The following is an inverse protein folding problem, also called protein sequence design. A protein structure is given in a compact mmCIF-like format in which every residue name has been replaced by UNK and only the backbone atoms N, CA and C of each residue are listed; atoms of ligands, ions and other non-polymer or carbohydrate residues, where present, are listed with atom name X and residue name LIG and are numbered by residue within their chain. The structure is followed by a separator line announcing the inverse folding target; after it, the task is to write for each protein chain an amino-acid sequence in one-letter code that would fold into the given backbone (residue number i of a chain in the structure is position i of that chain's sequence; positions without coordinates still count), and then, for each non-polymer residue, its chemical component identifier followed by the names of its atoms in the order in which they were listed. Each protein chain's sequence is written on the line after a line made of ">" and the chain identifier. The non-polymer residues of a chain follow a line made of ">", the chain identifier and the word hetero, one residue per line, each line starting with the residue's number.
data_IF_712561272769
#
_entry.id   IF_712561272769
#
_cell.length_a   1.000
_cell.length_b   1.000
_cell.length_c   1.000
_cell.angle_alpha   90.00
_cell.angle_beta   90.00
_cell.angle_gamma   90.00
#
_symmetry.space_group_name_H-M   'P 1'
#
loop_
_entity.id
_entity.type
_entity.pdbx_description
1 polymer ?
#
# COMPACT_ATOMS: atom_id res chain seq x y z
N UNK A 1 23.77 15.64 -49.24
CA UNK A 1 25.37 15.11 -48.43
C UNK A 1 25.81 16.34 -47.64
N UNK A 2 24.98 17.42 -47.53
CA UNK A 2 25.98 18.75 -46.58
C UNK A 2 25.37 18.95 -45.01
N UNK A 3 24.26 17.96 -44.69
CA UNK A 3 23.35 18.31 -43.24
C UNK A 3 24.80 17.78 -42.07
N UNK A 4 24.83 15.87 -43.15
CA UNK A 4 26.04 15.19 -42.29
C UNK A 4 27.30 16.46 -41.42
N UNK A 5 27.62 16.89 -42.54
CA UNK A 5 28.76 17.83 -42.06
C UNK A 5 28.64 19.23 -41.60
N UNK A 6 27.39 19.34 -41.54
CA UNK A 6 26.84 20.45 -40.61
C UNK A 6 26.87 20.27 -39.40
N UNK A 7 25.93 18.67 -39.03
CA UNK A 7 25.70 18.20 -38.02
C UNK A 7 27.76 17.81 -37.31
N UNK A 8 28.34 17.46 -37.77
CA UNK A 8 29.79 17.29 -37.10
C UNK A 8 30.30 18.51 -36.64
N UNK A 9 30.25 19.43 -37.26
CA UNK A 9 30.62 21.04 -37.37
C UNK A 9 30.19 21.63 -36.00
N UNK A 10 28.81 21.63 -35.79
CA UNK A 10 28.11 22.01 -34.28
C UNK A 10 28.29 21.42 -33.30
N UNK A 11 28.26 19.75 -33.83
CA UNK A 11 28.36 18.93 -32.08
C UNK A 11 29.96 19.18 -31.53
N UNK A 12 29.58 19.37 -29.93
CA UNK A 12 30.91 19.69 -29.04
C UNK A 12 31.66 18.62 -29.39
N UNK A 13 33.89 19.03 -28.74
CA UNK A 13 33.97 18.15 -28.84
C UNK A 13 34.39 16.73 -27.91
N UNK A 14 33.47 17.46 -26.69
CA UNK A 14 33.42 15.96 -25.58
C UNK A 14 32.24 15.00 -26.24
N UNK A 15 31.35 15.47 -27.12
CA UNK A 15 31.00 14.23 -27.48
C UNK A 15 31.25 13.84 -28.96
N UNK A 16 32.24 13.84 -29.42
CA UNK A 16 32.95 12.91 -30.48
C UNK A 16 33.77 12.14 -29.57
N UNK A 17 34.65 12.29 -28.49
CA UNK A 17 35.56 11.44 -27.69
C UNK A 17 34.36 9.84 -27.65
N UNK A 18 35.29 8.78 -28.07
CA UNK A 18 34.50 7.58 -28.34
C UNK A 18 34.69 7.00 -26.67
N UNK A 19 35.09 7.48 -25.61
CA UNK A 19 35.25 7.06 -24.57
C UNK A 19 34.04 8.01 -23.98
N UNK A 20 33.97 9.16 -23.76
CA UNK A 20 32.70 9.95 -23.14
C UNK A 20 31.30 9.25 -23.75
N UNK A 21 31.23 8.87 -25.26
CA UNK A 21 30.42 8.27 -25.89
C UNK A 21 29.68 7.14 -25.39
N UNK A 22 30.79 5.94 -24.95
CA UNK A 22 31.00 4.82 -24.29
C UNK A 22 30.34 4.98 -23.04
N UNK A 23 31.10 5.95 -22.25
CA UNK A 23 30.47 6.14 -20.86
C UNK A 23 28.92 7.09 -20.64
N UNK A 24 28.81 7.71 -21.61
CA UNK A 24 27.18 7.95 -21.70
C UNK A 24 26.33 7.27 -21.83
N UNK A 25 26.48 6.19 -23.04
CA UNK A 25 25.73 5.03 -23.16
C UNK A 25 25.44 4.17 -22.03
N UNK A 26 26.92 3.60 -21.15
CA UNK A 26 26.73 3.51 -20.29
C UNK A 26 26.00 3.82 -18.87
N UNK A 27 26.21 4.74 -19.05
CA UNK A 27 25.17 5.93 -17.89
C UNK A 27 23.78 5.20 -18.40
N UNK A 28 23.15 6.21 -19.46
CA UNK A 28 22.16 5.91 -19.75
C UNK A 28 21.63 4.44 -19.61
N UNK A 29 22.35 3.43 -20.01
CA UNK A 29 22.21 1.98 -19.35
C UNK A 29 21.78 1.55 -18.05
N UNK A 30 22.24 2.30 -17.23
CA UNK A 30 22.42 2.47 -15.72
C UNK A 30 20.84 2.50 -15.42
N UNK A 31 20.81 4.13 -16.07
CA UNK A 31 19.54 4.93 -15.71
C UNK A 31 18.85 4.25 -15.98
N UNK A 32 18.39 3.57 -17.76
CA UNK A 32 16.92 3.08 -17.61
C UNK A 32 16.74 1.81 -17.74
N UNK A 33 18.17 0.96 -17.39
CA UNK A 33 17.96 -0.86 -17.71
C UNK A 33 18.18 -1.33 -16.30
N UNK A 34 18.91 -0.27 -15.48
CA UNK A 34 19.01 -1.14 -14.20
C UNK A 34 17.77 -1.17 -13.28
N UNK A 35 17.46 -2.01 -12.45
CA UNK A 35 16.54 -2.56 -11.84
C UNK A 35 16.16 -1.66 -10.65
N UNK A 36 16.33 -0.90 -10.64
CA UNK A 36 16.74 0.75 -9.67
C UNK A 36 15.12 1.27 -10.35
N UNK A 37 14.25 0.97 -10.82
CA UNK A 37 13.33 2.16 -11.77
C UNK A 37 12.55 2.70 -10.33
N UNK A 38 12.25 3.81 -10.87
CA UNK A 38 11.88 4.91 -9.34
C UNK A 38 10.50 3.89 -9.67
N UNK A 39 9.62 3.50 -10.46
CA UNK A 39 8.31 2.69 -10.30
C UNK A 39 8.85 1.33 -9.27
N UNK A 40 9.62 0.76 -9.26
CA UNK A 40 9.94 -0.66 -8.16
C UNK A 40 10.22 0.45 -6.78
N UNK A 41 10.81 1.75 -6.72
CA UNK A 41 10.26 2.37 -5.66
C UNK A 41 9.04 2.97 -5.11
N UNK A 42 8.63 3.04 -5.76
CA UNK A 42 7.16 3.94 -5.83
C UNK A 42 6.23 2.56 -4.94
N UNK A 43 6.43 1.57 -6.19
CA UNK A 43 5.29 0.11 -5.67
C UNK A 43 5.98 -0.13 -4.48
N UNK A 44 6.81 -0.35 -3.96
CA UNK A 44 7.60 -0.79 -2.53
C UNK A 44 7.30 0.32 -1.58
N UNK A 45 6.88 1.64 -1.43
CA UNK A 45 6.47 2.69 -0.80
C UNK A 45 4.83 2.15 -0.24
N UNK A 46 4.34 1.85 -1.66
CA UNK A 46 2.81 2.00 -1.51
C UNK A 46 2.86 0.89 -0.89
N UNK A 47 3.38 -0.68 -1.42
CA UNK A 47 2.87 -2.07 -0.17
C UNK A 47 3.23 -1.70 1.38
N UNK A 48 4.27 -0.91 1.66
CA UNK A 48 4.45 -0.92 3.38
C UNK A 48 3.25 0.48 3.64
N UNK A 49 2.82 1.10 2.96
CA UNK A 49 1.74 1.97 3.61
C UNK A 49 0.91 0.95 3.49
N UNK A 50 0.41 0.30 2.85
CA UNK A 50 -0.48 -0.60 2.85
C UNK A 50 -0.79 -1.86 4.00
N UNK A 51 0.47 -2.26 4.48
CA UNK A 51 0.79 -3.46 5.12
C UNK A 51 0.71 -2.73 6.56
N UNK A 52 0.98 -1.56 6.89
CA UNK A 52 1.09 -0.33 7.89
C UNK A 52 -0.57 -0.13 8.13
N UNK A 53 -1.12 0.01 6.85
CA UNK A 53 -2.74 0.17 7.46
C UNK A 53 -3.30 -0.99 7.92
N UNK A 54 -3.26 -1.85 6.98
CA UNK A 54 -3.10 -3.47 7.24
C UNK A 54 -3.49 -3.48 8.86
N UNK A 55 -2.21 -3.75 9.53
CA UNK A 55 -1.63 -3.67 10.63
C UNK A 55 -2.47 -2.74 11.71
N UNK A 56 -2.61 -1.50 11.36
CA UNK A 56 -3.49 -0.92 12.33
C UNK A 56 -4.59 -1.04 12.47
N UNK A 57 -5.08 -1.53 11.56
CA UNK A 57 -6.69 -1.81 11.21
C UNK A 57 -6.64 -3.31 12.15
N UNK A 58 -6.33 -4.35 12.24
CA UNK A 58 -5.98 -5.66 12.66
C UNK A 58 -5.77 -5.54 14.05
N UNK A 59 -4.92 -4.15 14.67
CA UNK A 59 -4.70 -4.28 16.09
C UNK A 59 -5.52 -3.53 16.44
N UNK A 60 -6.80 -2.43 15.90
CA UNK A 60 -7.93 -1.96 16.39
C UNK A 60 -8.98 -2.87 16.79
N UNK A 61 -9.31 -3.98 15.79
CA UNK A 61 -9.80 -4.74 15.74
C UNK A 61 -10.30 -5.85 17.03
N UNK A 62 -8.74 -6.36 17.19
CA UNK A 62 -8.62 -7.15 18.11
C UNK A 62 -8.72 -6.39 19.50
N UNK A 63 -8.49 -5.58 19.39
CA UNK A 63 -8.62 -4.38 20.45
C UNK A 63 -10.25 -4.38 21.03
N UNK A 64 -10.74 -4.13 20.20
CA UNK A 64 -12.55 -4.15 20.10
C UNK A 64 -13.13 -5.85 20.61
N UNK A 65 -12.22 -6.78 20.17
CA UNK A 65 -12.37 -8.35 20.05
C UNK A 65 -12.31 -8.72 21.76
N UNK A 66 -11.38 -8.09 22.32
CA UNK A 66 -10.42 -8.30 23.60
C UNK A 66 -11.77 -7.47 24.78
N UNK A 67 -12.14 -6.50 24.30
CA UNK A 67 -13.07 -5.86 25.38
C UNK A 67 -14.21 -6.64 25.36
N UNK A 68 -15.13 -7.15 24.15
CA UNK A 68 -16.20 -7.96 23.98
C UNK A 68 -15.65 -9.10 24.97
N UNK A 69 -14.58 -10.05 24.62
CA UNK A 69 -13.87 -11.47 25.10
C UNK A 69 -14.17 -10.94 26.47
N UNK A 70 -13.83 -9.97 27.03
CA UNK A 70 -13.84 -9.42 28.51
C UNK A 70 -15.68 -9.06 29.07
N UNK A 71 -16.01 -8.70 28.50
CA UNK A 71 -17.31 -8.35 28.74
C UNK A 71 -18.20 -10.15 28.73
N UNK A 72 -17.86 -10.97 27.72
CA UNK A 72 -18.42 -11.98 27.62
C UNK A 72 -18.42 -13.20 28.68
N UNK A 73 -16.97 -12.67 29.24
CA UNK A 73 -16.41 -13.66 30.19
C UNK A 73 -16.57 -13.41 31.34
N UNK A 74 -17.18 -12.36 31.88
CA UNK A 74 -18.41 -12.07 33.07
C UNK A 74 -19.45 -13.24 33.16
N UNK A 75 -19.25 -14.00 34.37
CA UNK A 75 -20.12 -15.11 34.58
C UNK A 75 -21.56 -14.84 34.99
N UNK A 76 -21.93 -13.69 34.53
CA UNK A 76 -23.40 -13.11 34.90
C UNK A 76 -23.34 -12.49 33.46
N UNK A 77 -24.67 -13.46 32.66
CA UNK A 77 -25.46 -12.97 31.88
C UNK A 77 -26.31 -11.55 32.32
N UNK A 78 -25.63 -10.80 32.38
CA UNK A 78 -26.30 -10.07 32.78
C UNK A 78 -27.49 -9.41 32.17
N UNK A 79 -28.65 -8.74 32.43
CA UNK A 79 -29.75 -8.02 31.45
C UNK A 79 -28.91 -7.20 30.75
N UNK A 80 -28.20 -6.32 31.03
CA UNK A 80 -27.62 -5.53 30.32
C UNK A 80 -26.61 -6.04 29.28
N UNK A 81 -25.83 -6.98 29.29
CA UNK A 81 -25.38 -7.68 28.23
C UNK A 81 -26.08 -7.87 27.18
N UNK A 82 -27.00 -8.95 27.54
CA UNK A 82 -28.00 -9.33 26.77
C UNK A 82 -28.72 -8.00 26.00
N UNK A 83 -29.44 -6.80 26.43
CA UNK A 83 -29.19 -5.27 26.23
C UNK A 83 -28.23 -5.59 24.73
N UNK A 84 -26.84 -5.15 24.98
CA UNK A 84 -25.48 -4.86 24.55
C UNK A 84 -25.96 -5.72 23.01
N UNK A 85 -25.93 -7.17 23.11
CA UNK A 85 -25.62 -8.13 22.09
C UNK A 85 -26.87 -7.73 20.84
N UNK A 86 -28.02 -6.82 21.43
CA UNK A 86 -29.32 -7.07 20.84
C UNK A 86 -28.80 -5.36 20.02
N UNK A 87 -28.51 -4.35 20.68
CA UNK A 87 -28.39 -3.47 19.92
C UNK A 87 -26.74 -3.08 19.36
N UNK A 88 -26.00 -3.57 19.58
CA UNK A 88 -24.87 -3.50 18.97
C UNK A 88 -24.36 -4.67 17.68
N UNK A 89 -24.76 -5.67 17.97
CA UNK A 89 -24.69 -6.81 16.89
C UNK A 89 -25.80 -7.50 16.75
N UNK A 90 -27.15 -6.91 17.06
CA UNK A 90 -28.35 -7.76 16.12
C UNK A 90 -28.03 -8.89 16.20
N UNK A 91 -27.96 -10.07 17.77
CA UNK A 91 -28.40 -10.81 18.00
C UNK A 91 -29.72 -11.29 18.45
N UNK A 92 -30.33 -12.34 17.83
CA UNK A 92 -31.46 -12.81 18.06
C UNK A 92 -31.55 -14.18 18.60
N UNK A 93 -32.67 -13.86 19.39
CA UNK A 93 -32.85 -14.94 20.29
C UNK A 93 -33.90 -16.20 18.81
N UNK A 94 -33.66 -17.26 19.41
CA UNK A 94 -34.07 -18.79 19.00
C UNK A 94 -35.22 -18.49 17.91
N UNK A 95 -35.99 -17.75 18.25
CA UNK A 95 -37.57 -17.76 17.88
C UNK A 95 -37.63 -16.08 18.16
N UNK A 96 -36.94 -15.39 17.30
CA UNK A 96 -37.19 -13.66 17.33
C UNK A 96 -36.42 -13.09 16.38
N UNK A 97 -37.44 -12.98 14.80
CA UNK A 97 -37.34 -11.93 13.70
C UNK A 97 -37.03 -10.76 13.72
N UNK A 98 -35.42 -10.37 13.06
CA UNK A 98 -34.55 -9.17 12.98
C UNK A 98 -35.35 -8.47 11.67
N UNK A 99 -36.18 -7.35 11.37
CA UNK A 99 -36.38 -6.60 10.84
C UNK A 99 -35.39 -5.25 10.72
N UNK A 100 -34.37 -5.49 9.59
CA UNK A 100 -33.97 -3.73 8.83
C UNK A 100 -34.97 -3.71 7.98
N UNK A 101 -35.83 -2.31 8.36
CA UNK A 101 -36.06 -1.42 7.78
C UNK A 101 -35.37 -0.08 6.92
N UNK A 102 -35.48 -0.15 5.39
CA UNK A 102 -34.62 0.57 5.23
C UNK A 102 -35.11 1.88 4.30
#
# INVERSE_FOLDING_TARGET
>A
MNKLKKLYLITPKWLKNKYFLSGFLFFIWIAFFDTHSIKNQIKKERQIKKIEKDIKYYSNEIEKDLELIQILSQDTLSEELEKYFREKMFLSKKNEEIFMIE
#
